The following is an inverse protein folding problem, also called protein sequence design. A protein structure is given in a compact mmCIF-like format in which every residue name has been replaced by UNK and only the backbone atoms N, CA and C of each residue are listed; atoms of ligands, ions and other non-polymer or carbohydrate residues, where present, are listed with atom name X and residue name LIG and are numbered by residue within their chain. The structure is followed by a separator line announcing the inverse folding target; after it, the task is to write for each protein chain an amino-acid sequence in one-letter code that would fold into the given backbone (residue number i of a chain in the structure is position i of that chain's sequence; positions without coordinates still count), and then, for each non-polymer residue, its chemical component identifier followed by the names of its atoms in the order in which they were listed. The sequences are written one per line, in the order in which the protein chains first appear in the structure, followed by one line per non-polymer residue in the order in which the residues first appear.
data_IF_097708655002
#
_entry.id   IF_097708655002
#
_cell.length_a   1.000
_cell.length_b   1.000
_cell.length_c   1.000
_cell.angle_alpha   90.00
_cell.angle_beta   90.00
_cell.angle_gamma   90.00
#
_symmetry.space_group_name_H-M   'P 1'
#
loop_
_entity.id
_entity.type
_entity.pdbx_description
1 polymer ?
#
# COMPACT_ATOMS: atom_id res chain seq x y z
N UNK A 1 -6.39 -2.51 5.58
CA UNK A 1 -7.40 -1.31 5.28
C UNK A 1 -6.12 -0.21 5.86
N UNK A 2 -6.30 0.83 5.69
CA UNK A 2 -4.67 1.84 6.13
C UNK A 2 -5.65 2.99 5.60
N UNK A 3 -6.18 4.07 6.23
CA UNK A 3 -7.03 5.50 6.44
C UNK A 3 -6.01 6.79 5.75
N UNK A 4 -6.47 7.58 5.57
CA UNK A 4 -5.83 8.71 4.91
C UNK A 4 -3.87 9.41 5.25
N UNK A 5 -4.17 8.98 6.37
CA UNK A 5 -2.46 9.10 7.24
C UNK A 5 -1.76 7.97 7.36
N UNK A 6 -1.91 7.08 6.52
CA UNK A 6 -1.15 5.57 6.22
C UNK A 6 -1.33 4.85 7.15
N UNK A 7 -2.30 4.68 8.77
CA UNK A 7 -2.46 3.85 9.46
C UNK A 7 -3.09 2.72 9.23
N UNK A 8 -2.50 1.81 9.19
CA UNK A 8 -3.51 0.39 9.06
C UNK A 8 -4.31 -0.13 10.06
N UNK A 9 -5.06 0.12 10.21
CA UNK A 9 -6.36 -0.04 10.77
C UNK A 9 -6.97 -1.33 11.15
N UNK A 10 -6.67 -2.36 9.33
CA UNK A 10 -7.22 -3.52 9.32
C UNK A 10 -6.02 -4.61 8.90
N UNK A 11 -6.02 -6.07 8.85
CA UNK A 11 -5.18 -6.19 7.95
C UNK A 11 -5.65 -8.09 8.13
N UNK A 12 -6.04 -8.45 6.47
CA UNK A 12 -6.02 -9.65 6.53
C UNK A 12 -5.11 -10.75 7.08
N UNK A 13 -5.62 -11.91 6.79
CA UNK A 13 -4.76 -13.55 7.30
C UNK A 13 -3.14 -13.22 6.49
N UNK A 14 -3.64 -13.03 5.49
CA UNK A 14 -2.30 -13.34 3.85
C UNK A 14 -1.62 -11.75 4.36
N UNK A 15 -2.15 -10.75 4.70
CA UNK A 15 -1.07 -9.55 5.45
C UNK A 15 -0.14 -9.65 6.36
N UNK A 16 -0.98 -10.59 7.67
CA UNK A 16 -0.12 -10.84 8.47
C UNK A 16 0.77 -11.80 8.62
N UNK A 17 0.53 -12.97 7.77
CA UNK A 17 1.55 -13.82 7.18
C UNK A 17 2.59 -13.08 6.83
N UNK A 18 2.47 -12.69 5.64
CA UNK A 18 3.78 -11.56 5.11
C UNK A 18 4.39 -10.69 5.86
N UNK A 19 3.69 -9.89 6.53
CA UNK A 19 4.42 -8.92 7.00
C UNK A 19 4.80 -8.63 8.58
N UNK A 20 3.89 -10.11 9.08
CA UNK A 20 3.52 -9.83 10.81
C UNK A 20 2.73 -8.68 11.20
N UNK A 21 2.44 -8.26 12.45
CA UNK A 21 1.70 -7.30 13.28
C UNK A 21 1.76 -6.65 12.43
N UNK A 22 0.49 -5.74 12.06
CA UNK A 22 0.48 -4.25 11.16
C UNK A 22 -0.57 -3.57 11.50
N UNK A 23 -1.75 -4.04 12.34
CA UNK A 23 -2.56 -3.44 12.78
C UNK A 23 -2.03 -1.84 14.12
N UNK A 24 -2.03 -1.06 13.97
CA UNK A 24 -1.84 -0.06 14.61
C UNK A 24 -0.32 0.87 14.35
N UNK A 25 0.07 0.10 13.05
CA UNK A 25 1.68 0.82 12.58
C UNK A 25 1.15 1.83 11.88
N UNK A 26 2.23 2.37 11.35
CA UNK A 26 2.53 3.39 10.06
C UNK A 26 2.89 2.68 8.50
N UNK A 27 2.25 2.68 8.02
CA UNK A 27 2.71 1.93 6.72
C UNK A 27 3.70 2.65 5.86
N UNK A 28 3.36 4.37 6.09
CA UNK A 28 4.39 5.23 5.42
C UNK A 28 5.68 5.26 6.27
N UNK A 29 5.67 5.25 7.31
CA UNK A 29 6.83 4.86 8.57
C UNK A 29 8.01 4.15 8.39
N UNK A 30 6.95 2.95 8.10
CA UNK A 30 7.47 1.33 8.14
C UNK A 30 8.31 1.08 6.95
N UNK A 31 8.02 1.91 5.76
CA UNK A 31 8.62 1.49 4.84
C UNK A 31 9.44 2.69 4.27
N UNK A 32 9.41 3.81 4.54
CA UNK A 32 10.29 5.13 4.06
C UNK A 32 11.13 5.37 5.34
N UNK A 33 11.31 4.94 6.55
CA UNK A 33 11.95 5.22 7.57
C UNK A 33 13.15 4.46 7.61
N UNK A 34 13.36 3.23 6.99
CA UNK A 34 14.34 1.98 6.83
C UNK A 34 13.89 1.63 5.29
N UNK A 35 14.39 2.25 4.05
CA UNK A 35 14.31 1.82 2.97
C UNK A 35 15.13 0.70 2.48
N UNK A 36 16.56 0.68 3.14
CA UNK A 36 17.10 -0.68 2.80
C UNK A 36 16.06 -1.81 3.31
N UNK A 37 15.38 -2.16 4.50
CA UNK A 37 14.71 -3.19 5.02
C UNK A 37 13.38 -2.95 4.14
N UNK A 38 12.63 -2.02 3.59
CA UNK A 38 12.06 -1.88 2.81
C UNK A 38 12.30 -2.65 1.08
N UNK A 39 13.60 -2.39 0.92
CA UNK A 39 14.20 -3.03 -0.45
C UNK A 39 14.92 -4.30 -0.30
N UNK A 40 14.63 -5.07 1.08
CA UNK A 40 14.76 -6.25 1.14
C UNK A 40 13.54 -7.17 1.06
N UNK A 41 11.98 -6.63 1.54
CA UNK A 41 10.89 -7.15 1.14
C UNK A 41 10.26 -6.98 -0.05
N UNK A 42 10.06 -5.94 -0.96
CA UNK A 42 10.09 -5.07 -1.97
C UNK A 42 11.13 -5.17 -3.47
N UNK A 43 10.54 -6.11 -3.85
CA UNK A 43 11.87 -6.01 -4.93
C UNK A 43 11.61 -4.75 -5.92
N UNK A 44 11.09 -4.26 -6.15
CA UNK A 44 10.43 -2.92 -7.57
C UNK A 44 10.33 -1.99 -6.50
N UNK A 45 11.57 -1.41 -4.91
CA UNK A 45 11.11 -0.63 -4.32
C UNK A 45 11.56 0.67 -4.90
N UNK A 46 12.69 0.84 -5.89
CA UNK A 46 12.56 2.53 -6.44
C UNK A 46 10.92 2.99 -6.84
N UNK A 47 10.64 1.76 -7.91
CA UNK A 47 8.84 2.30 -8.46
C UNK A 47 8.00 2.60 -7.04
N UNK A 48 7.93 1.94 -6.34
CA UNK A 48 6.85 2.16 -5.23
C UNK A 48 7.43 3.39 -4.12
N UNK A 49 8.57 3.67 -4.14
CA UNK A 49 9.12 4.75 -2.86
C UNK A 49 8.54 5.78 -3.82
N UNK A 50 8.83 5.95 -4.98
CA UNK A 50 8.50 7.21 -6.13
C UNK A 50 6.85 7.31 -6.03
N UNK A 51 5.82 5.96 -6.29
CA UNK A 51 4.31 6.29 -6.25
C UNK A 51 4.21 6.59 -5.09
N UNK A 52 5.16 5.81 -3.91
CA UNK A 52 4.48 6.42 -2.75
C UNK A 52 4.27 7.78 -2.23
N UNK A 53 5.77 8.60 -2.64
CA UNK A 53 5.64 9.89 -2.65
C UNK A 53 4.84 10.82 -3.75
N UNK A 54 4.58 10.14 -4.48
CA UNK A 54 3.69 10.94 -5.41
C UNK A 54 2.20 11.23 -4.98
N UNK A 55 1.92 10.16 -4.34
CA UNK A 55 0.76 9.80 -3.75
C UNK A 55 0.51 10.98 -2.53
N UNK A 56 1.86 11.06 -1.63
CA UNK A 56 1.85 11.63 -0.62
C UNK A 56 1.69 13.40 -0.64
N UNK A 57 2.47 13.50 -2.00
CA UNK A 57 2.17 15.13 -2.80
C UNK A 57 1.43 15.45 -2.63
N UNK A 58 0.50 14.27 -3.68
CA UNK A 58 -1.23 14.35 -3.94
C UNK A 58 -1.88 14.70 -3.05
N UNK A 59 -1.84 14.22 -2.01
CA UNK A 59 -2.87 14.18 -0.63
C UNK A 59 -2.45 15.53 -0.23
N UNK A 60 -0.77 16.00 0.05
CA UNK A 60 -1.21 17.24 0.46
C UNK A 60 -1.14 18.71 -0.13
N UNK A 61 -1.36 18.23 -1.45
CA UNK A 61 -2.04 19.16 -2.10
C UNK A 61 -3.31 19.53 -2.22
N UNK A 62 -3.90 18.43 -1.32
CA UNK A 62 -5.67 18.86 -1.36
C UNK A 62 -6.03 19.00 0.33
N UNK A 63 -4.70 18.95 0.83
CA UNK A 63 -5.12 19.34 2.50
C UNK A 63 -3.29 19.69 2.49
N UNK A 64 -3.06 21.41 2.68
CA UNK A 64 -1.95 21.76 2.48
C UNK A 64 -1.14 22.25 3.99
N UNK A 65 -2.90 21.92 5.11
CA UNK A 65 -2.05 22.15 6.37
C UNK A 65 -1.68 21.66 7.48
N UNK A 66 -2.03 19.78 7.22
CA UNK A 66 -1.94 18.64 7.12
C UNK A 66 -0.65 18.30 8.00
N UNK A 67 -0.28 18.81 9.35
CA UNK A 67 1.39 18.27 9.24
C UNK A 67 1.70 16.92 9.44
N UNK A 68 1.05 16.01 9.71
CA UNK A 68 1.35 14.22 9.85
C UNK A 68 1.54 14.08 8.24
N UNK A 69 0.86 14.67 7.32
CA UNK A 69 1.50 14.15 5.89
C UNK A 69 2.73 14.59 5.31
N UNK A 70 2.79 16.26 5.85
CA UNK A 70 4.11 16.77 5.29
C UNK A 70 5.14 16.37 6.31
N UNK A 71 4.98 15.53 7.64
CA UNK A 71 6.09 14.38 8.08
C UNK A 71 6.53 13.38 7.29
N UNK A 72 5.34 12.79 6.49
CA UNK A 72 5.50 11.58 5.86
C UNK A 72 5.78 11.69 4.77
N UNK A 73 5.52 12.85 3.94
CA UNK A 73 6.52 13.34 2.78
C UNK A 73 7.73 13.55 2.72
N UNK A 74 8.31 14.29 3.67
CA UNK A 74 9.68 15.07 3.84
C UNK A 74 10.56 13.58 4.31
N UNK A 75 10.05 12.56 5.15
CA UNK A 75 9.84 11.14 5.34
C UNK A 75 10.56 10.36 4.17
N UNK A 76 9.40 10.34 2.95
CA UNK A 76 9.18 9.84 1.56
C UNK A 76 10.58 10.01 0.59
N UNK A 77 10.98 12.07 0.99
CA UNK A 77 11.80 12.21 -0.09
C UNK A 77 13.12 11.86 0.05
N UNK A 78 13.57 12.06 1.64
CA UNK A 78 14.51 11.31 2.18
C UNK A 78 15.24 10.08 1.61
N UNK A 79 13.98 9.00 1.77
CA UNK A 79 13.97 7.82 1.59
C UNK A 79 14.56 7.67 -0.17
N UNK A 80 13.78 8.44 -0.94
CA UNK A 80 14.19 8.83 -2.45
C UNK A 80 15.38 9.14 -3.13
N UNK A 81 16.07 10.19 -1.80
CA UNK A 81 16.99 10.68 -2.27
C UNK A 81 18.17 10.05 -3.23
N UNK A 82 18.15 8.90 -2.99
CA UNK A 82 19.57 7.76 -3.46
C UNK A 82 19.16 6.81 -4.31
N UNK A 83 17.55 7.25 -4.95
CA UNK A 83 16.87 5.82 -5.45
C UNK A 83 16.87 6.58 -7.36
N UNK A 84 17.45 6.23 -8.10
CA UNK A 84 17.33 6.19 -9.41
C UNK A 84 16.04 6.85 -9.72
N UNK A 85 15.26 7.04 -10.14
CA UNK A 85 13.98 7.81 -10.76
C UNK A 85 13.31 7.05 -11.68
N UNK A 86 12.58 5.61 -11.47
CA UNK A 86 11.72 4.96 -12.63
C UNK A 86 11.51 5.77 -13.99
N UNK A 87 11.20 5.77 -14.87
CA UNK A 87 10.24 5.86 -16.09
C UNK A 87 9.10 6.13 -15.73
N UNK A 88 8.38 6.75 -16.05
CA UNK A 88 7.48 7.12 -15.41
C UNK A 88 5.97 6.16 -16.33
N UNK A 89 5.43 5.46 -15.40
CA UNK A 89 4.40 4.35 -16.06
C UNK A 89 3.10 5.29 -16.47
N UNK A 90 2.53 4.72 -17.81
CA UNK A 90 1.13 5.10 -17.80
C UNK A 90 0.57 5.85 -17.05
N UNK A 91 -0.39 6.79 -17.39
CA UNK A 91 -0.59 7.85 -16.63
C UNK A 91 -2.11 7.24 -15.91
N UNK A 92 -2.22 5.94 -16.12
CA UNK A 92 -3.44 4.95 -15.48
C UNK A 92 -3.23 3.70 -15.21
N UNK A 93 -1.50 3.50 -14.51
CA UNK A 93 -1.28 2.47 -14.01
C UNK A 93 -0.95 2.74 -12.24
N UNK A 94 -1.60 2.16 -11.83
CA UNK A 94 -1.03 1.87 -10.14
C UNK A 94 0.44 0.83 -10.00
N UNK A 95 1.28 1.76 -9.54
CA UNK A 95 2.36 0.80 -9.22
C UNK A 95 1.98 0.15 -7.90
N UNK A 96 2.45 -1.23 -8.09
CA UNK A 96 2.14 -2.68 -7.49
C UNK A 96 3.37 -3.15 -6.96
N UNK A 97 3.41 -3.29 -5.29
CA UNK A 97 5.12 -3.63 -4.68
C UNK A 97 5.02 -5.64 -5.07
N UNK A 98 5.85 -6.05 -4.99
CA UNK A 98 6.15 -7.43 -5.34
C UNK A 98 6.99 -7.81 -4.49
N UNK A 99 6.61 -8.14 -3.53
CA UNK A 99 6.91 -8.93 -2.63
C UNK A 99 7.92 -10.24 -2.20
N UNK A 100 8.96 -9.81 -1.57
CA UNK A 100 9.81 -11.41 -1.34
C UNK A 100 9.24 -12.41 0.13
N UNK A 101 8.88 -13.31 -0.39
CA UNK A 101 7.99 -14.47 0.33
C UNK A 101 9.72 -15.37 0.69
N UNK A 102 10.39 -15.69 1.38
CA UNK A 102 11.35 -16.48 1.37
C UNK A 102 12.38 -16.42 0.26
N UNK A 103 12.44 -17.24 -0.57
CA UNK A 103 12.95 -17.21 -2.43
C UNK A 103 12.04 -17.14 -3.18
N UNK A 104 10.58 -16.84 -2.73
CA UNK A 104 9.55 -16.88 -4.01
C UNK A 104 9.20 -15.07 -3.84
N UNK A 105 8.84 -14.87 -5.33
CA UNK A 105 8.64 -13.33 -5.59
C UNK A 105 6.81 -13.18 -5.68
N UNK A 106 6.28 -13.01 -5.17
CA UNK A 106 4.87 -12.10 -5.14
C UNK A 106 4.38 -11.27 -5.84
N UNK A 107 4.28 -11.20 -7.10
CA UNK A 107 4.18 -9.85 -7.84
C UNK A 107 2.11 -9.72 -7.64
N UNK A 108 2.41 -8.29 -7.32
CA UNK A 108 0.28 -7.98 -7.17
C UNK A 108 0.34 -7.40 -8.22
N UNK A 109 -0.86 -7.01 -8.65
CA UNK A 109 -1.98 -6.14 -9.23
C UNK A 109 -2.85 -5.23 -8.60
N UNK A 110 -3.25 -4.07 -8.99
CA UNK A 110 -3.89 -3.02 -7.93
C UNK A 110 -5.35 -2.63 -8.55
N UNK A 111 -6.40 -3.22 -8.44
CA UNK A 111 -7.74 -2.58 -8.58
C UNK A 111 -8.09 -1.08 -7.72
N UNK A 112 -8.45 0.08 -8.21
CA UNK A 112 -8.63 0.83 -6.93
C UNK A 112 -10.21 1.20 -8.07
N UNK A 113 -10.83 1.45 -6.76
CA UNK A 113 -12.61 1.73 -7.49
C UNK A 113 -12.63 3.10 -6.58
N UNK A 114 -13.07 4.22 -7.10
CA UNK A 114 -13.90 5.12 -6.70
C UNK A 114 -15.48 5.36 -6.85
N UNK A 115 -15.56 6.06 -5.68
CA UNK A 115 -16.99 6.63 -5.44
C UNK A 115 -17.41 8.04 -5.85
N UNK A 116 -17.89 8.18 -6.64
CA UNK A 116 -18.40 9.20 -6.94
C UNK A 116 -20.03 9.67 -6.79
N UNK A 117 -19.68 10.35 -5.76
CA UNK A 117 -21.91 10.56 -5.06
C UNK A 117 -21.74 11.95 -5.84
N UNK A 118 -22.54 12.32 -6.97
CA UNK A 118 -23.16 13.21 -7.44
C UNK A 118 -24.81 13.47 -6.22
N UNK A 119 -23.96 14.89 -6.11
CA UNK A 119 -25.25 15.24 -5.21
C UNK A 119 -24.60 15.24 -3.23
N UNK A 120 -24.12 16.95 -3.46
CA UNK A 120 -24.41 17.33 -2.12
C UNK A 120 -23.83 16.91 -0.63
N UNK A 121 -22.98 16.12 -0.65
CA UNK A 121 -22.90 15.85 0.71
C UNK A 121 -21.04 15.97 0.90
N UNK A 122 -20.21 16.82 1.59
CA UNK A 122 -18.91 17.47 1.07
C UNK A 122 -18.09 16.36 1.00
N UNK A 123 -18.11 15.57 -0.12
CA UNK A 123 -17.44 13.89 -0.75
C UNK A 123 -15.89 14.07 -0.54
N UNK A 124 -15.66 13.27 0.61
CA UNK A 124 -14.09 12.94 0.89
C UNK A 124 -14.59 11.66 -0.38
N UNK A 125 -13.20 11.37 -1.74
CA UNK A 125 -13.74 10.49 -2.22
C UNK A 125 -13.39 9.21 -1.53
N UNK A 126 -14.38 7.98 -1.30
CA UNK A 126 -14.05 6.94 -1.46
C UNK A 126 -13.02 6.55 -2.53
N UNK A 127 -11.64 6.29 -1.80
CA UNK A 127 -10.83 5.19 -2.93
C UNK A 127 -10.42 3.96 -2.07
N UNK A 128 -10.62 2.73 -3.00
CA UNK A 128 -10.77 1.70 -1.98
C UNK A 128 -9.54 0.96 -3.23
N UNK A 129 -8.43 0.43 -2.79
CA UNK A 129 -7.30 -0.12 -3.42
C UNK A 129 -7.27 -1.84 -2.65
N UNK A 130 -7.56 -2.54 -3.72
CA UNK A 130 -7.41 -4.13 -3.58
C UNK A 130 -6.15 -4.62 -4.02
N UNK A 131 -5.10 -5.28 -3.79
CA UNK A 131 -4.11 -5.76 -4.61
C UNK A 131 -4.12 -7.27 -4.32
N UNK A 132 -4.07 -8.39 -5.43
CA UNK A 132 -3.87 -9.60 -5.49
C UNK A 132 -2.86 -9.86 -6.22
N UNK A 133 -2.67 -11.21 -5.64
CA UNK A 133 -1.12 -12.09 -6.03
C UNK A 133 -1.50 -12.03 -7.81
N UNK A 134 -0.70 -11.73 -8.56
CA UNK A 134 -0.20 -11.49 -10.43
C UNK A 134 -0.21 -13.24 -10.38
N UNK A 135 0.29 -13.94 -9.99
CA UNK A 135 0.60 -15.65 -10.29
C UNK A 135 -0.22 -16.24 -8.82
N UNK A 136 -1.27 -16.97 -9.62
CA UNK A 136 -1.80 -17.64 -9.12
C UNK A 136 -1.02 -19.09 -9.15
N UNK A 137 0.20 -18.86 -7.87
CA UNK A 137 0.83 -19.92 -7.42
C UNK A 137 0.18 -20.94 -6.63
N UNK A 138 -0.42 -22.07 -7.18
CA UNK A 138 -1.16 -22.62 -6.68
C UNK A 138 -0.36 -23.42 -5.94
N UNK A 139 0.47 -23.08 -5.13
CA UNK A 139 1.26 -24.25 -3.66
C UNK A 139 2.00 -23.40 -3.12
N UNK A 140 0.87 -23.16 -2.29
CA UNK A 140 1.88 -22.39 -0.86
C UNK A 140 2.64 -22.76 -0.24
N UNK A 141 3.75 -22.07 0.45
CA UNK A 141 5.37 -22.83 0.62
C UNK A 141 4.35 -23.36 2.12
N UNK A 142 4.50 -24.85 2.71
CA UNK A 142 4.14 -25.22 3.74
C UNK A 142 3.14 -24.35 4.93
N UNK A 143 2.17 -24.23 4.32
CA UNK A 143 0.77 -24.52 5.78
C UNK A 143 0.90 -25.92 6.19
N UNK A 144 1.18 -26.07 7.45
CA UNK A 144 1.17 -27.54 8.12
C UNK A 144 -0.22 -27.35 7.91
N UNK A 145 -0.76 -28.58 7.73
CA UNK A 145 -1.90 -29.57 7.48
C UNK A 145 -2.76 -29.57 9.11
N UNK A 146 -3.73 -29.02 8.65
CA UNK A 146 -4.53 -29.68 9.88
C UNK A 146 -6.08 -29.72 9.00
N UNK A 147 -6.25 -31.09 9.16
CA UNK A 147 -7.53 -31.02 7.97
C UNK A 147 -8.74 -30.66 8.24
N UNK A 148 -9.04 -29.43 7.31
CA UNK A 148 -10.46 -29.72 6.85
C UNK A 148 -10.60 -28.95 5.16
N UNK A 149 -11.25 -29.51 4.47
CA UNK A 149 -11.58 -29.19 2.91
C UNK A 149 -11.62 -27.62 3.00
N UNK A 150 -10.74 -27.35 2.75
CA UNK A 150 -10.69 -25.61 1.97
C UNK A 150 -10.63 -25.11 0.83
N UNK A 151 -11.48 -24.93 -0.14
CA UNK A 151 -11.14 -24.23 -1.86
C UNK A 151 -10.40 -23.11 -1.70
N UNK A 152 -9.38 -22.98 -3.16
CA UNK A 152 -8.10 -22.02 -3.14
C UNK A 152 -9.26 -20.46 -2.93
N UNK A 153 -8.84 -19.98 -1.95
CA UNK A 153 -9.46 -18.29 -2.14
C UNK A 153 -8.27 -17.46 -2.45
N UNK A 154 -8.33 -16.76 -3.92
CA UNK A 154 -7.78 -15.60 -4.23
C UNK A 154 -7.86 -14.45 -3.17
N UNK A 155 -7.27 -14.22 -2.12
CA UNK A 155 -7.29 -13.55 -0.89
C UNK A 155 -6.52 -12.13 -1.14
N UNK A 156 -7.61 -11.38 -1.60
CA UNK A 156 -7.63 -9.83 -1.55
C UNK A 156 -6.52 -9.07 -0.78
N UNK A 157 -5.43 -8.29 -0.66
CA UNK A 157 -5.28 -7.59 0.03
C UNK A 157 -6.02 -6.13 -0.05
N UNK A 158 -6.66 -5.66 1.11
CA UNK A 158 -7.71 -4.14 1.02
C UNK A 158 -6.46 -3.50 1.23
N UNK A 159 -6.03 -2.15 0.46
CA UNK A 159 -5.81 -1.11 1.51
C UNK A 159 -6.81 0.22 0.99
N UNK A 160 -7.12 1.13 2.37
CA UNK A 160 -8.56 1.65 2.33
C UNK A 160 -8.11 3.29 2.99
N UNK A 161 -7.93 3.70 1.86
CA UNK A 161 -7.38 5.17 2.09
C UNK A 161 -9.07 6.10 2.27
N UNK A 162 -9.03 6.75 3.46
CA UNK A 162 -10.57 7.62 3.87
C UNK A 162 -9.49 8.82 4.05
N UNK A 163 -9.59 9.91 3.04
CA UNK A 163 -9.05 11.23 2.98
C UNK A 163 -9.91 11.68 4.01
N UNK A 164 -9.83 12.42 5.20
CA UNK A 164 -10.37 13.57 5.96
C UNK A 164 -9.81 14.84 5.70
N UNK A 165 -10.71 15.77 5.65
CA UNK A 165 -10.85 17.24 5.94
C UNK A 165 -11.19 17.45 7.02
N UNK A 166 -10.26 17.80 7.78
CA UNK A 166 -10.94 18.52 9.13
C UNK A 166 -10.75 20.16 9.10
N UNK A 167 -11.30 21.04 8.97
CA UNK A 167 -11.58 21.90 9.32
C UNK A 167 -11.97 22.30 10.11
N UNK A 168 -10.66 23.72 11.07
CA UNK A 168 -11.10 24.24 12.47
C UNK A 168 -10.97 25.73 11.70
#
# INVERSE_FOLDING_TARGET
MVDGHWNVISANRASEALFGQLVGTNLARRYFAHPEAAATMIVNWPEVAWAGLARLHHQLAQAPFDEELRELADLAESAVSGLARPAAPPSELVVCPWFRAGEQVVRTIGMVARFDAAVEVTLDELRIELTYPQDATGRSPSFSQTNHTMRPTSSAFMVHGIQHRRWQ
#
